data_IF_835844841051
#
_entry.id   IF_835844841051
#
_cell.length_a   1.000
_cell.length_b   1.000
_cell.length_c   1.000
_cell.angle_alpha   90.00
_cell.angle_beta   90.00
_cell.angle_gamma   90.00
#
_symmetry.space_group_name_H-M   'P 1'
#
loop_
_entity.id
_entity.type
_entity.pdbx_description
1 polymer ?
#
# COMPACT_ATOMS: atom_id res chain seq x y z
N UNK A 1 4.79 15.63 -6.18
CA UNK A 1 4.58 15.16 -4.87
C UNK A 1 5.65 14.45 -4.37
N UNK A 2 6.57 14.14 -3.30
CA UNK A 2 7.28 13.14 -3.22
C UNK A 2 6.36 11.85 -2.70
N UNK A 3 6.93 10.56 -3.06
CA UNK A 3 5.32 9.48 -2.66
C UNK A 3 6.53 8.32 -2.36
N UNK A 4 5.91 8.04 -1.16
CA UNK A 4 6.15 6.16 -1.13
C UNK A 4 5.25 5.46 -1.56
N UNK A 5 5.96 4.51 -2.60
CA UNK A 5 5.30 3.12 -2.84
C UNK A 5 5.80 2.55 -2.31
N UNK A 6 5.43 1.42 -1.43
CA UNK A 6 5.61 0.30 -0.44
C UNK A 6 4.72 -0.60 -1.62
N UNK A 7 5.67 -1.79 -2.02
CA UNK A 7 5.15 -2.20 -2.91
C UNK A 7 5.49 -3.83 -2.68
N UNK A 8 4.96 -4.49 -1.74
CA UNK A 8 5.16 -5.73 -1.13
C UNK A 8 4.99 -6.63 -1.83
N UNK A 9 6.19 -8.08 -2.27
CA UNK A 9 5.73 -9.38 -3.15
C UNK A 9 6.59 -10.12 -2.59
N UNK A 10 5.44 -10.73 -1.41
CA UNK A 10 5.80 -11.43 -0.65
C UNK A 10 4.68 -13.23 -1.36
N UNK A 11 3.47 -13.19 -1.69
CA UNK A 11 2.55 -14.18 -2.24
C UNK A 11 2.26 -13.23 -3.73
N UNK A 12 1.34 -13.92 -4.03
CA UNK A 12 0.37 -13.63 -5.63
C UNK A 12 -0.55 -12.42 -5.61
N UNK A 13 -1.23 -12.20 -4.61
CA UNK A 13 -2.24 -11.14 -4.34
C UNK A 13 -1.55 -9.88 -3.92
N UNK A 14 -0.37 -10.07 -3.55
CA UNK A 14 0.71 -8.66 -3.42
C UNK A 14 1.54 -8.33 -4.10
N UNK A 15 1.96 -9.43 -4.87
CA UNK A 15 2.51 -9.41 -6.33
C UNK A 15 1.91 -8.66 -7.15
N UNK A 16 0.38 -9.19 -7.36
CA UNK A 16 -0.62 -8.61 -8.62
C UNK A 16 -0.78 -7.28 -8.03
N UNK A 17 -0.82 -6.47 -6.72
CA UNK A 17 -0.74 -5.51 -6.23
C UNK A 17 -0.02 -4.68 -6.52
N UNK A 18 1.22 -5.01 -6.28
CA UNK A 18 2.47 -4.28 -6.61
C UNK A 18 3.00 -4.41 -8.18
N UNK A 19 2.76 -5.35 -9.17
CA UNK A 19 2.57 -5.09 -10.31
C UNK A 19 1.36 -3.86 -10.91
N UNK A 20 0.63 -3.97 -10.66
CA UNK A 20 -0.25 -2.88 -10.93
C UNK A 20 0.73 -1.08 -10.32
N UNK A 21 0.87 -1.02 -8.69
CA UNK A 21 1.44 0.16 -8.35
C UNK A 21 2.95 0.72 -9.33
N UNK A 22 4.08 -0.59 -9.84
CA UNK A 22 4.69 -0.42 -10.36
C UNK A 22 4.82 -0.12 -11.77
N UNK A 23 4.21 -0.67 -12.59
CA UNK A 23 3.54 -0.27 -13.66
C UNK A 23 2.81 0.78 -14.31
N UNK A 24 1.45 0.74 -13.69
CA UNK A 24 0.75 1.79 -13.44
C UNK A 24 1.00 3.00 -12.68
N UNK A 25 1.04 3.08 -11.33
CA UNK A 25 1.06 3.96 -10.98
C UNK A 25 2.39 4.51 -10.59
N UNK A 26 3.69 4.22 -10.58
CA UNK A 26 4.92 4.44 -10.60
C UNK A 26 5.18 5.58 -12.42
N UNK A 27 4.68 5.53 -13.17
CA UNK A 27 5.26 5.85 -14.38
C UNK A 27 4.57 7.29 -13.94
N UNK A 28 3.47 7.57 -12.87
CA UNK A 28 3.01 8.54 -13.02
C UNK A 28 3.04 9.80 -11.79
N UNK A 29 4.02 9.29 -10.89
CA UNK A 29 4.69 9.58 -9.76
C UNK A 29 5.94 10.23 -9.46
N UNK A 30 6.59 11.07 -9.14
CA UNK A 30 7.87 11.45 -8.80
C UNK A 30 8.36 11.76 -7.33
N UNK A 31 9.79 11.05 -7.04
CA UNK A 31 10.15 9.97 -6.82
C UNK A 31 10.41 9.23 -5.67
N UNK A 32 9.96 8.03 -5.12
CA UNK A 32 10.93 7.20 -3.96
C UNK A 32 9.76 6.00 -4.05
N UNK A 33 10.39 4.53 -4.43
CA UNK A 33 9.73 3.64 -4.27
C UNK A 33 10.71 2.24 -2.77
N UNK A 34 10.00 1.77 -2.18
CA UNK A 34 9.89 0.49 -1.91
C UNK A 34 9.73 -0.66 -2.29
N UNK A 35 10.52 -1.61 -2.52
CA UNK A 35 10.05 -2.54 -3.65
C UNK A 35 10.83 -3.92 -2.89
N UNK A 36 9.71 -4.68 -2.92
CA UNK A 36 9.82 -5.94 -2.44
C UNK A 36 10.48 -6.48 -0.79
N UNK A 37 12.12 -6.98 -0.82
CA UNK A 37 12.67 -6.62 0.18
C UNK A 37 12.82 -5.31 1.20
N UNK A 38 12.84 -4.20 0.33
CA UNK A 38 12.96 -2.99 1.09
C UNK A 38 11.54 -2.67 1.76
N UNK A 39 10.24 -3.32 1.38
CA UNK A 39 9.36 -2.64 2.10
C UNK A 39 9.02 -3.05 3.64
N UNK A 40 9.94 -2.84 4.14
CA UNK A 40 10.45 -3.53 6.27
C UNK A 40 10.19 -1.79 6.60
N UNK A 41 10.14 -1.89 7.97
CA UNK A 41 10.07 -1.05 9.16
C UNK A 41 11.25 -0.06 9.11
N UNK A 42 12.18 -0.52 8.37
CA UNK A 42 13.65 0.57 8.40
C UNK A 42 13.60 1.07 7.58
N UNK A 43 13.60 0.68 6.12
CA UNK A 43 13.54 1.48 4.73
C UNK A 43 11.97 2.37 4.76
N UNK A 44 10.97 1.92 5.40
CA UNK A 44 9.74 2.66 5.40
C UNK A 44 9.75 3.74 6.45
N UNK A 45 10.59 3.71 7.63
CA UNK A 45 10.69 4.92 8.93
C UNK A 45 11.66 5.75 8.01
N UNK A 46 12.79 5.46 7.23
CA UNK A 46 13.72 6.37 6.39
C UNK A 46 13.38 7.18 5.26
N UNK A 47 11.77 6.58 4.76
CA UNK A 47 11.17 6.91 3.31
C UNK A 47 10.24 7.91 3.58
N UNK A 48 9.20 7.48 4.63
CA UNK A 48 8.04 8.19 4.70
C UNK A 48 7.79 9.38 5.63
N UNK A 49 9.03 9.92 6.03
CA UNK A 49 8.92 11.02 7.06
C UNK A 49 9.45 11.91 5.37
N UNK A 50 10.03 11.92 4.38
CA UNK A 50 9.86 12.58 3.22
C UNK A 50 9.24 12.71 1.97
N UNK A 51 7.94 11.78 2.02
CA UNK A 51 6.67 11.58 1.23
C UNK A 51 5.79 12.78 1.68
N UNK A 52 5.27 13.44 0.35
CA UNK A 52 3.60 13.96 0.99
C UNK A 52 2.83 12.96 0.52
N UNK A 53 3.03 11.70 0.07
CA UNK A 53 2.30 10.21 -0.24
C UNK A 53 2.37 9.20 -0.18
N UNK A 54 1.52 8.81 0.50
CA UNK A 54 2.37 7.07 0.87
C UNK A 54 1.20 5.99 0.37
N UNK A 55 1.59 5.34 -0.93
CA UNK A 55 0.50 4.06 -1.13
C UNK A 55 1.50 2.83 -0.56
N UNK A 56 0.70 2.07 -0.14
CA UNK A 56 1.46 0.43 0.69
C UNK A 56 0.43 -0.15 -0.21
N UNK A 57 0.87 -1.59 -0.41
CA UNK A 57 0.22 -2.92 -0.70
C UNK A 57 1.22 -3.92 -0.06
N UNK A 58 0.20 -4.71 0.55
CA UNK A 58 0.62 -5.45 1.55
C UNK A 58 -0.68 -6.25 2.15
N UNK A 59 -0.45 -7.34 3.16
CA UNK A 59 -1.25 -7.73 4.03
C UNK A 59 -1.46 -7.09 5.03
N UNK A 60 -2.95 -6.99 5.65
CA UNK A 60 -3.48 -6.00 6.50
C UNK A 60 -4.59 -6.50 7.83
N UNK A 61 -4.61 -6.09 8.58
CA UNK A 61 -5.77 -6.55 9.07
C UNK A 61 -6.37 -4.97 9.87
N UNK A 62 -7.20 -5.16 10.77
CA UNK A 62 -7.73 -3.69 11.69
C UNK A 62 -6.78 -3.00 12.02
N UNK A 63 -5.43 -3.52 12.36
CA UNK A 63 -4.88 -2.49 13.54
C UNK A 63 -3.28 -2.56 12.52
N UNK A 64 -2.92 -3.46 11.62
CA UNK A 64 -1.62 -2.67 11.29
C UNK A 64 -1.48 -3.21 9.12
N UNK A 65 -0.80 -2.26 8.61
CA UNK A 65 -0.32 -3.13 7.54
C UNK A 65 1.47 -3.64 7.32
N UNK A 66 1.47 -4.65 6.39
CA UNK A 66 2.61 -5.33 6.51
C UNK A 66 3.36 -5.11 5.57
N UNK A 67 4.24 -4.86 5.27
CA UNK A 67 5.48 -5.45 4.07
C UNK A 67 5.67 -6.80 3.26
N UNK A 68 7.21 -6.81 3.18
CA UNK A 68 8.01 -7.88 2.49
C UNK A 68 7.87 -9.31 3.79
N UNK A 69 7.14 -10.18 3.27
CA UNK A 69 7.43 -11.18 4.30
C UNK A 69 6.88 -10.97 5.68
N UNK A 70 5.69 -10.22 5.40
CA UNK A 70 4.57 -9.85 6.46
C UNK A 70 5.18 -8.95 7.49
N UNK A 71 6.22 -8.44 7.67
CA UNK A 71 6.99 -7.28 8.45
C UNK A 71 6.38 -6.48 8.58
N UNK A 72 5.89 -6.00 9.56
CA UNK A 72 5.02 -4.55 9.82
C UNK A 72 6.08 -3.46 9.70
N UNK A 73 4.74 -2.60 8.98
CA UNK A 73 5.19 -1.01 8.65
C UNK A 73 4.67 -0.26 9.24
N UNK A 74 3.31 -0.33 9.66
CA UNK A 74 2.59 1.03 10.60
C UNK A 74 1.39 0.19 11.25
N UNK A 75 1.38 0.03 12.54
CA UNK A 75 0.28 -0.57 13.54
C UNK A 75 -0.40 0.56 14.46
N UNK A 76 -1.33 0.13 15.01
CA UNK A 76 -1.83 1.58 15.51
C UNK A 76 -1.03 1.62 17.03
N UNK A 77 -0.77 3.39 17.23
CA UNK A 77 0.15 3.92 17.94
C UNK A 77 1.38 3.06 17.82
N UNK A 78 1.95 2.46 16.96
CA UNK A 78 3.34 2.11 16.84
C UNK A 78 4.25 2.58 15.71
N UNK A 79 4.03 3.86 15.79
CA UNK A 79 4.57 4.42 14.74
C UNK A 79 5.34 6.08 15.04
N UNK A 80 6.16 6.68 14.32
CA UNK A 80 6.73 7.68 14.58
C UNK A 80 5.51 8.74 13.68
N UNK A 81 4.66 10.03 14.52
CA UNK A 81 3.68 10.68 13.73
C UNK A 81 4.51 11.49 12.86
N UNK A 82 5.80 11.86 12.34
CA UNK A 82 6.60 12.40 11.10
C UNK A 82 6.37 11.38 9.93
N UNK A 83 5.86 10.19 10.17
CA UNK A 83 6.13 8.94 9.35
C UNK A 83 4.25 9.28 8.89
N UNK A 84 3.46 9.95 8.89
CA UNK A 84 2.20 10.04 8.61
C UNK A 84 1.99 11.06 8.59
N UNK A 85 1.88 12.12 9.57
CA UNK A 85 2.08 13.68 9.47
C UNK A 85 1.89 14.50 8.08
N UNK A 86 0.79 15.19 8.01
CA UNK A 86 0.67 16.00 6.66
C UNK A 86 0.15 15.18 5.40
N UNK A 87 0.38 13.76 5.36
CA UNK A 87 0.13 12.91 4.40
C UNK A 87 -0.87 12.76 4.02
N UNK A 88 -1.09 12.01 2.55
CA UNK A 88 -1.92 11.76 1.85
C UNK A 88 -1.88 9.92 1.46
N UNK A 89 -2.97 9.24 2.18
CA UNK A 89 -2.11 7.68 2.55
C UNK A 89 -3.20 6.92 1.90
N UNK A 90 -2.94 5.91 1.28
CA UNK A 90 -3.75 4.83 0.22
C UNK A 90 -3.17 3.51 0.39
N UNK A 91 -3.94 2.61 1.30
CA UNK A 91 -3.43 1.36 1.54
C UNK A 91 -4.37 0.15 0.76
N UNK A 92 -3.94 -0.38 -0.14
CA UNK A 92 -4.41 -1.76 -0.71
C UNK A 92 -4.31 -2.80 0.28
N UNK A 93 -4.75 -3.16 0.95
CA UNK A 93 -4.76 -4.33 2.29
C UNK A 93 -5.84 -4.45 2.92
N UNK A 94 -6.09 -5.65 3.28
CA UNK A 94 -7.39 -5.88 4.20
C UNK A 94 -7.77 -5.32 5.64
N UNK A 95 -9.08 -4.72 5.77
CA UNK A 95 -9.55 -4.03 7.46
C UNK A 95 -9.12 -2.88 7.83
N UNK A 96 -7.88 -2.31 6.63
CA UNK A 96 -7.08 -0.79 7.36
C UNK A 96 -8.00 0.26 8.21
N UNK A 97 -9.22 -0.20 7.01
CA UNK A 97 -9.90 1.58 7.44
C UNK A 97 -10.65 1.18 9.05
N UNK A 98 -10.44 -0.17 9.61
CA UNK A 98 -11.52 -0.28 10.79
C UNK A 98 -11.01 0.70 11.84
N UNK A 99 -9.62 0.49 12.26
CA UNK A 99 -8.64 1.19 13.47
C UNK A 99 -7.31 1.88 12.85
N UNK A 100 -6.59 0.77 12.00
CA UNK A 100 -4.90 1.93 11.44
C UNK A 100 -5.70 3.52 10.96
N UNK A 101 -6.41 3.06 10.01
CA UNK A 101 -6.80 4.85 8.76
C UNK A 101 -7.30 5.57 9.85
N UNK A 102 -8.66 5.55 10.85
CA UNK A 102 -9.22 6.37 12.72
C UNK A 102 -7.63 6.92 12.97
N UNK A 103 -6.81 5.97 13.56
CA UNK A 103 -5.60 6.25 13.99
C UNK A 103 -4.62 7.09 13.47
N UNK A 104 -4.35 6.93 12.09
CA UNK A 104 -3.41 7.44 11.19
C UNK A 104 -3.79 8.99 11.36
N UNK A 105 -5.79 9.19 10.74
CA UNK A 105 -6.04 10.44 10.54
C UNK A 105 -5.61 11.69 12.45
N UNK A 106 -6.09 10.28 13.36
CA UNK A 106 -5.82 11.27 14.53
C UNK A 106 -4.47 11.64 14.56
N UNK A 107 -3.33 11.22 14.18
CA UNK A 107 -1.74 11.15 14.69
C UNK A 107 -1.79 12.55 12.97
N UNK A 108 -2.16 12.77 12.64
CA UNK A 108 -2.15 13.89 11.86
C UNK A 108 -1.84 13.87 10.16
N UNK A 109 -2.52 12.34 9.72
CA UNK A 109 -2.35 12.17 8.57
C UNK A 109 -3.23 13.33 7.86
N UNK A 110 -3.25 14.06 6.66
CA UNK A 110 -4.36 15.10 5.87
C UNK A 110 -5.68 13.98 5.10
N UNK A 111 -5.64 12.45 4.69
CA UNK A 111 -6.36 11.93 4.60
C UNK A 111 -5.98 10.10 4.22
N UNK A 112 -6.95 9.59 4.24
CA UNK A 112 -7.15 8.04 4.58
C UNK A 112 -8.15 7.52 3.82
N UNK A 113 -7.12 6.81 2.61
CA UNK A 113 -8.14 5.53 2.07
C UNK A 113 -7.68 4.17 2.25
N UNK A 114 -8.64 3.11 2.66
CA UNK A 114 -8.63 2.12 2.89
C UNK A 114 -9.46 1.43 3.33
N UNK A 115 -9.56 0.26 3.63
CA UNK A 115 -10.58 -1.14 3.27
C UNK A 115 -11.12 -0.75 5.09
N UNK A 116 -12.50 -1.42 5.12
CA UNK A 116 -13.18 -1.37 6.20
C UNK A 116 -13.89 -3.14 6.43
N UNK A 117 -13.70 -3.82 5.37
CA UNK A 117 -13.65 -5.16 5.03
C UNK A 117 -12.52 -5.91 4.14
N UNK A 118 -12.53 -7.55 4.10
CA UNK A 118 -11.34 -8.05 3.31
C UNK A 118 -11.68 -7.38 1.98
N UNK A 119 -10.19 -7.06 1.00
CA UNK A 119 -10.04 -6.62 0.12
C UNK A 119 -9.75 -7.57 -0.63
N UNK A 120 -10.93 -8.83 -1.34
CA UNK A 120 -10.01 -10.16 -1.76
C UNK A 120 -10.48 -9.90 -3.54
N UNK A 121 -9.52 -10.21 -4.81
CA UNK A 121 -9.85 -10.30 -5.84
C UNK A 121 -9.15 -11.49 -6.30
N UNK A 122 -10.10 -12.26 -7.81
CA UNK A 122 -10.05 -13.14 -8.29
C UNK A 122 -8.54 -12.72 -9.64
N UNK A 123 -7.17 -13.86 -9.92
CA UNK A 123 -6.55 -13.46 -10.77
C UNK A 123 -5.70 -14.35 -11.60
N UNK A 124 -5.53 -14.34 -12.63
CA UNK A 124 -5.03 -15.45 -13.33
C UNK A 124 -2.93 -15.04 -12.42
N UNK A 125 -2.79 -16.10 -12.24
CA UNK A 125 -1.26 -16.41 -11.83
C UNK A 125 0.04 -16.10 -12.87
N UNK A 126 -0.47 -16.34 -14.09
CA UNK A 126 0.31 -16.01 -14.90
C UNK A 126 0.49 -14.62 -15.59
N UNK A 127 -0.49 -13.65 -14.96
CA UNK A 127 -0.91 -12.36 -15.11
C UNK A 127 -0.30 -11.21 -14.11
N UNK A 128 -0.34 -12.06 -12.80
CA UNK A 128 0.32 -10.96 -11.48
C UNK A 128 1.33 -10.00 -11.71
N UNK A 129 1.99 -10.16 -12.65
CA UNK A 129 3.10 -9.14 -13.08
C UNK A 129 2.51 -7.63 -13.43
N UNK A 130 1.29 -8.62 -14.15
CA UNK A 130 0.58 -7.60 -15.13
C UNK A 130 -0.71 -7.48 -15.26
N UNK A 131 -1.66 -7.22 -13.89
CA UNK A 131 -2.81 -7.20 -13.35
C UNK A 131 -3.78 -6.93 -14.52
N UNK A 132 -3.69 -5.43 -15.17
CA UNK A 132 -4.22 -5.28 -16.18
C UNK A 132 -4.60 -5.73 -17.39
N UNK A 133 -3.51 -6.71 -18.03
CA UNK A 133 -3.83 -7.80 -18.77
C UNK A 133 -4.95 -9.00 -18.75
N UNK A 134 -5.38 -9.16 -16.95
CA UNK A 134 -6.40 -9.64 -16.99
C UNK A 134 -7.53 -9.27 -16.90
N UNK A 135 -8.33 -9.00 -17.69
CA UNK A 135 -9.62 -7.77 -18.27
C UNK A 135 -10.54 -8.37 -17.10
N UNK A 136 -10.78 -9.68 -17.31
CA UNK A 136 -11.75 -10.19 -16.26
C UNK A 136 -11.96 -10.55 -14.97
N UNK A 137 -10.74 -10.21 -14.20
CA UNK A 137 -11.01 -10.35 -12.73
C UNK A 137 -9.75 -8.96 -12.41
N UNK A 138 -8.57 -9.26 -11.77
CA UNK A 138 -7.55 -8.16 -11.50
C UNK A 138 -7.62 -7.17 -11.89
N UNK A 139 -7.83 -6.89 -13.29
CA UNK A 139 -8.10 -5.11 -13.96
C UNK A 139 -9.25 -4.51 -13.67
N UNK A 140 -10.25 -5.29 -13.56
CA UNK A 140 -11.66 -5.13 -12.99
C UNK A 140 -11.41 -4.30 -11.50
N UNK A 141 -10.74 -5.00 -10.81
CA UNK A 141 -10.81 -4.84 -9.06
C UNK A 141 -9.63 -3.39 -9.17
N UNK A 142 -8.51 -3.56 -9.49
CA UNK A 142 -7.06 -2.65 -9.85
C UNK A 142 -7.05 -1.38 -10.17
N UNK A 143 -7.78 -1.99 -11.68
CA UNK A 143 -7.90 -0.41 -12.54
C UNK A 143 -8.67 0.46 -12.01
N UNK A 144 -8.47 2.13 -12.14
CA UNK A 144 -9.41 2.78 -12.63
C UNK A 144 -10.44 2.60 -13.52
N UNK A 145 -11.70 2.82 -12.64
CA UNK A 145 -12.90 3.03 -13.21
C UNK A 145 -12.70 3.69 -14.25
N UNK A 146 -13.45 4.36 -15.15
CA UNK A 146 -12.82 5.07 -16.51
C UNK A 146 -14.59 5.02 -16.81
#
# INVERSE_FOLDING_TARGET
MPTVLAMSDFDLPTRSASGYCLRWICPRVEPVQLFSMLVRRTPFRLSAPQSDIIIGVGHGSEDAITGQNEAQILEVGKYDPREVEGKVIKLISCQTGVKLGPDLIRNGAASFAGYEDDYLWEMDADLASTPWADKEFAGKCLMPVI
#
